data_IF_977489913586
#
_entry.id   IF_977489913586
#
_cell.length_a   1.000
_cell.length_b   1.000
_cell.length_c   1.000
_cell.angle_alpha   90.00
_cell.angle_beta   90.00
_cell.angle_gamma   90.00
#
_symmetry.space_group_name_H-M   'P 1'
#
loop_
_entity.id
_entity.type
_entity.pdbx_description
1 polymer ?
#
# COMPACT_ATOMS: atom_id res chain seq x y z
N UNK A 1 -6.36 13.96 8.88
CA UNK A 1 -5.75 14.91 7.58
C UNK A 1 -6.75 15.93 7.11
N UNK A 2 -7.32 15.18 6.10
CA UNK A 2 -8.48 16.05 5.13
C UNK A 2 -9.13 16.66 5.76
N UNK A 3 -9.65 16.45 6.69
CA UNK A 3 -11.42 17.71 7.86
C UNK A 3 -10.21 18.71 8.29
N UNK A 4 -8.62 18.69 8.78
CA UNK A 4 -8.09 19.65 8.86
C UNK A 4 -8.22 20.49 7.94
N UNK A 5 -7.44 20.14 6.89
CA UNK A 5 -7.80 20.80 5.80
C UNK A 5 -8.70 21.55 5.24
N UNK A 6 -9.65 20.86 5.14
CA UNK A 6 -10.66 21.66 4.23
C UNK A 6 -10.94 22.43 5.42
N UNK A 7 -10.96 22.29 6.62
CA UNK A 7 -11.09 23.61 7.92
C UNK A 7 -10.71 24.75 7.57
N UNK A 8 -9.07 24.39 8.00
CA UNK A 8 -7.88 25.76 7.60
C UNK A 8 -7.96 26.33 5.96
N UNK A 9 -8.66 25.96 5.30
CA UNK A 9 -8.90 26.25 3.72
C UNK A 9 -10.03 27.14 3.91
N UNK A 10 -11.11 26.92 4.68
CA UNK A 10 -12.56 27.19 4.96
C UNK A 10 -12.40 28.82 5.46
N UNK A 11 -11.68 28.32 6.03
CA UNK A 11 -11.01 29.87 7.65
C UNK A 11 -10.23 30.68 6.51
N UNK A 12 -9.13 30.41 5.67
CA UNK A 12 -8.34 31.22 4.79
C UNK A 12 -9.31 31.81 4.15
N UNK A 13 -9.85 31.25 3.38
CA UNK A 13 -10.84 32.08 2.41
C UNK A 13 -11.67 32.88 3.04
N UNK A 14 -12.29 32.47 4.57
CA UNK A 14 -13.53 33.44 4.64
C UNK A 14 -12.55 35.08 5.44
N UNK A 15 -11.20 34.49 5.70
CA UNK A 15 -10.45 35.60 6.45
C UNK A 15 -9.86 36.74 5.41
N UNK A 16 -9.90 36.03 4.48
CA UNK A 16 -9.36 36.95 2.86
C UNK A 16 -10.31 37.30 1.58
N UNK A 17 -11.51 37.70 2.40
CA UNK A 17 -12.52 38.80 1.79
C UNK A 17 -11.57 39.64 0.85
N UNK A 18 -12.59 40.37 -0.03
CA UNK A 18 -11.29 41.26 -0.68
C UNK A 18 -11.17 42.65 0.14
N UNK A 19 -9.69 42.51 0.78
CA UNK A 19 -9.06 43.71 0.93
C UNK A 19 -8.10 44.17 -0.46
N UNK A 20 -8.59 45.18 -1.16
CA UNK A 20 -7.33 45.19 -1.87
C UNK A 20 -6.27 45.83 -1.42
N UNK A 21 -5.47 44.94 -1.16
CA UNK A 21 -3.90 44.74 -0.96
C UNK A 21 -3.16 45.28 -1.84
N UNK A 22 -2.71 46.40 -1.77
CA UNK A 22 -1.82 46.83 -3.53
C UNK A 22 -0.76 46.60 -3.62
N UNK A 23 -0.26 45.33 -2.76
CA UNK A 23 0.82 44.09 -2.66
C UNK A 23 1.14 43.15 -3.23
N UNK A 24 -0.43 42.65 -2.91
CA UNK A 24 -0.33 41.06 -2.76
C UNK A 24 -1.58 40.52 -3.37
N UNK A 25 -1.65 39.35 -4.68
CA UNK A 25 -2.87 39.23 -4.82
C UNK A 25 -3.54 37.96 -3.91
N UNK A 26 -5.00 38.08 -4.09
CA UNK A 26 -5.96 37.18 -3.35
C UNK A 26 -4.88 35.42 -3.31
N UNK A 27 -4.81 35.58 -4.62
CA UNK A 27 -4.13 34.01 -4.75
C UNK A 27 -2.57 33.89 -4.02
N UNK A 28 -1.77 34.88 -3.61
CA UNK A 28 -0.71 34.39 -3.17
C UNK A 28 -0.87 34.53 -1.62
N UNK A 29 -1.68 35.45 -0.88
CA UNK A 29 -2.24 35.66 0.70
C UNK A 29 -2.76 33.82 1.18
N UNK A 30 -3.69 33.66 0.08
CA UNK A 30 -4.27 32.25 -0.09
C UNK A 30 -3.38 31.05 0.05
N UNK A 31 -2.53 31.23 -0.91
CA UNK A 31 -1.20 29.91 -1.41
C UNK A 31 -0.77 29.71 0.59
N UNK A 32 -0.07 31.10 0.59
CA UNK A 32 0.48 31.53 1.83
C UNK A 32 -0.13 30.82 3.14
N UNK A 33 -1.17 31.47 3.22
CA UNK A 33 -2.24 30.47 4.40
C UNK A 33 -2.29 29.15 4.66
N UNK A 34 -1.94 28.51 3.57
CA UNK A 34 -2.63 26.77 3.21
C UNK A 34 -1.23 26.10 3.09
N UNK A 35 0.31 26.73 2.82
CA UNK A 35 1.15 26.11 2.69
C UNK A 35 1.97 25.56 3.66
N UNK A 36 1.35 26.20 5.11
CA UNK A 36 1.53 25.79 6.31
C UNK A 36 1.13 24.28 6.55
N UNK A 37 0.25 23.98 6.10
CA UNK A 37 -0.54 22.27 6.14
C UNK A 37 0.39 21.65 5.76
N UNK A 38 0.61 21.19 4.02
CA UNK A 38 1.94 20.51 3.76
C UNK A 38 2.48 20.21 4.50
N UNK A 39 3.31 21.39 5.39
CA UNK A 39 4.43 20.85 5.56
C UNK A 39 4.28 20.09 7.49
N UNK A 40 3.31 20.14 7.46
CA UNK A 40 2.63 19.88 9.18
C UNK A 40 2.73 18.51 8.84
N UNK A 41 2.09 18.24 8.00
CA UNK A 41 1.21 16.78 7.48
C UNK A 41 2.10 16.21 6.62
N UNK A 42 3.26 16.57 6.02
CA UNK A 42 4.56 15.62 5.09
C UNK A 42 5.12 15.28 6.38
N UNK A 43 5.70 16.11 7.46
CA UNK A 43 6.81 16.11 8.55
C UNK A 43 5.84 14.83 10.08
N UNK A 44 4.54 15.21 9.75
CA UNK A 44 3.99 13.82 10.65
C UNK A 44 3.97 12.08 9.81
N UNK A 45 3.47 12.29 8.61
CA UNK A 45 3.62 11.34 7.98
C UNK A 45 5.40 10.65 7.84
N UNK A 46 6.53 11.46 7.93
CA UNK A 46 7.55 10.97 7.51
C UNK A 46 8.04 9.91 9.06
N UNK A 47 7.72 11.17 10.12
CA UNK A 47 7.74 10.24 11.37
C UNK A 47 7.02 8.81 11.58
N UNK A 48 6.27 8.98 11.41
CA UNK A 48 4.99 7.97 11.33
C UNK A 48 5.32 6.85 10.62
N UNK A 49 5.87 6.65 9.31
CA UNK A 49 6.17 6.17 8.39
C UNK A 49 7.14 5.36 8.61
N UNK A 50 8.38 5.60 8.96
CA UNK A 50 9.05 4.65 9.69
C UNK A 50 8.67 3.72 10.69
N UNK A 51 7.80 4.50 11.78
CA UNK A 51 7.43 3.38 13.06
C UNK A 51 6.44 2.41 12.13
N UNK A 52 5.45 2.54 11.52
CA UNK A 52 4.75 1.83 10.68
C UNK A 52 5.17 1.16 10.12
N UNK A 53 6.26 1.29 9.04
CA UNK A 53 7.00 0.00 8.12
C UNK A 53 7.51 -0.74 9.27
N UNK A 54 8.40 -0.58 10.16
CA UNK A 54 9.00 -1.29 11.52
C UNK A 54 7.63 -2.16 11.58
N UNK A 55 7.25 -1.49 12.20
CA UNK A 55 6.17 -2.47 12.94
C UNK A 55 4.86 -3.37 12.25
N UNK A 56 5.20 -2.95 11.03
CA UNK A 56 4.46 -3.99 9.55
C UNK A 56 5.36 -5.45 9.37
N UNK A 57 5.89 -4.61 8.97
CA UNK A 57 7.17 -5.86 8.74
C UNK A 57 7.22 -7.12 9.34
N UNK A 58 7.38 -6.64 10.59
CA UNK A 58 7.96 -7.24 12.03
C UNK A 58 6.32 -8.18 12.45
N UNK A 59 5.38 -7.64 12.20
CA UNK A 59 4.10 -7.97 12.79
C UNK A 59 3.58 -8.78 11.77
N UNK A 60 3.95 -8.80 9.99
CA UNK A 60 3.07 -9.52 8.98
C UNK A 60 4.56 -10.97 9.23
N UNK A 61 5.50 -11.05 9.61
CA UNK A 61 6.43 -11.78 9.54
C UNK A 61 6.38 -12.48 10.71
N UNK A 62 5.72 -12.34 11.65
CA UNK A 62 5.35 -13.12 12.67
C UNK A 62 4.04 -13.81 12.42
N UNK A 63 3.13 -13.54 12.19
CA UNK A 63 2.00 -13.92 11.79
C UNK A 63 2.11 -15.31 10.37
N UNK A 64 2.96 -14.70 9.47
CA UNK A 64 3.40 -15.13 8.11
C UNK A 64 3.88 -16.89 9.12
N UNK A 65 5.17 -16.87 9.97
CA UNK A 65 5.95 -17.71 10.60
C UNK A 65 5.39 -18.56 11.18
N UNK A 66 4.25 -17.41 11.82
CA UNK A 66 2.79 -18.47 12.86
C UNK A 66 1.84 -19.59 12.26
N UNK A 67 1.63 -19.10 11.22
CA UNK A 67 0.80 -19.21 10.71
C UNK A 67 1.64 -20.91 9.31
N UNK A 68 2.41 -20.52 8.98
CA UNK A 68 2.96 -21.98 8.31
C UNK A 68 3.52 -23.23 9.18
N UNK A 69 4.20 -22.21 10.55
CA UNK A 69 4.43 -23.80 11.52
C UNK A 69 3.44 -24.29 12.19
N UNK A 70 2.18 -23.60 12.34
CA UNK A 70 0.62 -24.71 12.73
C UNK A 70 0.65 -25.34 11.47
N UNK A 71 0.56 -25.11 9.96
CA UNK A 71 0.52 -25.76 9.22
C UNK A 71 1.35 -26.88 9.24
N UNK A 72 2.96 -27.02 9.59
CA UNK A 72 3.52 -27.74 9.26
C UNK A 72 3.54 -29.05 10.70
N UNK A 73 3.65 -28.00 11.90
CA UNK A 73 2.88 -29.03 12.81
C UNK A 73 1.91 -30.20 12.53
N UNK A 74 0.57 -29.42 11.83
CA UNK A 74 -0.33 -30.26 11.83
C UNK A 74 -0.23 -31.02 10.49
N UNK A 75 0.53 -31.39 9.71
CA UNK A 75 1.31 -32.39 8.95
C UNK A 75 2.39 -33.24 9.66
N UNK A 76 2.42 -33.30 11.18
CA UNK A 76 3.51 -33.41 11.43
C UNK A 76 5.11 -33.24 11.73
N UNK A 77 5.19 -32.00 11.05
CA UNK A 77 6.88 -31.45 10.88
C UNK A 77 6.72 -30.76 12.23
N UNK A 78 7.68 -30.55 12.94
CA UNK A 78 7.96 -29.30 13.89
C UNK A 78 9.46 -28.59 13.41
N UNK A 79 8.78 -27.71 13.67
CA UNK A 79 10.27 -26.79 12.71
C UNK A 79 10.34 -25.65 13.96
N UNK A 80 11.41 -24.84 14.00
CA UNK A 80 12.03 -23.55 14.80
C UNK A 80 12.58 -22.76 13.70
N UNK A 81 11.55 -21.65 13.46
CA UNK A 81 11.93 -20.75 12.20
C UNK A 81 12.67 -19.31 13.13
N UNK A 82 13.87 -19.18 12.30
CA UNK A 82 14.97 -18.33 12.75
C UNK A 82 14.79 -16.98 12.11
N UNK A 83 15.37 -15.98 12.45
CA UNK A 83 15.77 -14.71 11.76
C UNK A 83 17.06 -14.88 10.78
N UNK A 84 17.13 -15.65 9.65
CA UNK A 84 18.21 -15.24 8.88
C UNK A 84 17.87 -14.40 7.49
N UNK A 85 19.54 -14.24 7.07
CA UNK A 85 19.96 -13.04 6.40
C UNK A 85 18.74 -12.80 5.19
N UNK A 86 18.24 -14.15 4.69
CA UNK A 86 17.40 -13.68 3.72
C UNK A 86 15.79 -13.27 4.41
N UNK A 87 15.80 -13.56 5.84
CA UNK A 87 14.48 -13.31 6.20
C UNK A 87 14.45 -11.56 6.27
N UNK A 88 15.57 -10.87 6.98
CA UNK A 88 16.67 -9.71 7.30
C UNK A 88 15.94 -8.74 6.01
N UNK A 89 16.31 -9.05 5.11
CA UNK A 89 16.57 -8.35 3.72
C UNK A 89 14.90 -8.32 3.46
N UNK A 90 14.19 -9.21 3.88
CA UNK A 90 12.49 -8.96 3.39
C UNK A 90 12.08 -8.03 4.05
N UNK A 91 12.72 -8.40 5.48
CA UNK A 91 11.64 -6.92 6.67
C UNK A 91 12.44 -5.80 6.00
N UNK A 92 13.84 -5.98 5.56
CA UNK A 92 14.11 -3.84 5.56
C UNK A 92 13.73 -3.81 4.11
N UNK A 93 13.74 -4.89 3.11
CA UNK A 93 12.46 -3.94 1.54
C UNK A 93 10.77 -4.13 2.03
N UNK A 94 10.38 -4.75 2.88
CA UNK A 94 9.16 -4.05 3.43
C UNK A 94 9.08 -2.88 3.94
N UNK A 95 10.04 -2.83 4.65
CA UNK A 95 9.82 -1.32 5.56
C UNK A 95 10.02 -0.25 4.68
N UNK A 96 11.01 -0.42 3.63
CA UNK A 96 11.44 0.76 2.63
C UNK A 96 10.26 0.93 1.82
N UNK A 97 9.76 0.17 1.42
CA UNK A 97 8.85 0.04 0.44
C UNK A 97 7.39 0.65 1.24
N UNK A 98 7.06 0.37 2.57
CA UNK A 98 6.19 1.17 3.20
C UNK A 98 5.99 2.35 3.54
N UNK A 99 7.50 2.73 3.99
CA UNK A 99 7.52 3.95 3.96
C UNK A 99 7.58 4.76 2.88
N UNK A 100 8.06 5.03 1.77
CA UNK A 100 8.05 4.74 0.89
C UNK A 100 6.11 5.67 0.16
N UNK A 101 5.51 4.25 0.57
CA UNK A 101 4.49 4.44 0.23
C UNK A 101 3.14 5.34 1.31
N UNK A 102 3.59 5.11 2.16
CA UNK A 102 3.01 5.73 3.41
C UNK A 102 3.45 7.41 3.13
N UNK A 103 4.63 7.85 2.84
CA UNK A 103 5.22 8.89 2.36
C UNK A 103 4.66 9.61 1.51
N UNK A 104 4.27 9.09 -0.09
CA UNK A 104 3.60 9.41 -0.93
C UNK A 104 1.89 9.48 -0.59
N UNK A 105 1.33 8.87 0.31
CA UNK A 105 -0.06 9.28 0.27
C UNK A 105 -0.18 10.81 1.03
N UNK A 106 0.28 11.71 1.91
CA UNK A 106 -0.25 13.61 1.79
C UNK A 106 0.43 13.76 0.57
N UNK A 107 2.01 13.79 0.01
CA UNK A 107 2.61 14.42 -1.07
C UNK A 107 1.16 14.23 -2.38
N UNK A 108 0.96 13.08 -2.84
CA UNK A 108 -0.27 13.72 -3.40
C UNK A 108 -1.64 13.94 -3.02
N UNK A 109 -1.51 13.82 -2.16
CA UNK A 109 -3.05 14.56 -1.76
C UNK A 109 -3.07 16.16 -1.67
N UNK A 110 -1.97 16.57 -1.36
CA UNK A 110 -1.43 18.20 -1.54
C UNK A 110 -1.28 18.80 -2.96
N UNK A 111 -0.62 17.74 -3.70
CA UNK A 111 -0.48 18.21 -5.06
C UNK A 111 -1.83 18.51 -5.60
N UNK A 112 -3.09 17.73 -5.19
CA UNK A 112 -4.57 17.83 -6.12
C UNK A 112 -5.26 19.13 -5.07
N UNK A 113 -4.97 19.24 -3.99
CA UNK A 113 -5.58 20.15 -2.98
C UNK A 113 -4.88 21.75 -3.08
N UNK A 114 -3.85 21.73 -3.77
CA UNK A 114 -3.13 22.84 -4.48
C UNK A 114 -3.40 23.59 -5.81
N UNK A 115 -3.81 21.96 -6.83
CA UNK A 115 -4.32 22.60 -7.91
C UNK A 115 -5.73 22.97 -8.16
N UNK A 116 -6.80 22.43 -6.78
CA UNK A 116 -8.32 22.69 -6.81
C UNK A 116 -7.93 24.26 -6.14
N UNK A 117 -7.14 25.01 -5.72
CA UNK A 117 -7.06 26.16 -4.84
C UNK A 117 -6.59 26.84 -5.79
N UNK A 118 -6.16 26.68 -7.06
CA UNK A 118 -5.66 26.99 -8.18
C UNK A 118 -6.78 27.61 -8.87
N UNK A 119 -7.34 27.12 -9.46
CA UNK A 119 -8.90 26.94 -10.28
C UNK A 119 -9.70 27.57 -9.14
N UNK A 120 -10.04 27.41 -8.40
CA UNK A 120 -11.03 28.31 -7.58
C UNK A 120 -11.09 29.62 -7.41
N UNK A 121 -9.16 30.01 -7.36
CA UNK A 121 -8.98 31.01 -7.34
C UNK A 121 -9.54 32.06 -8.68
N UNK A 122 -8.69 31.38 -9.77
CA UNK A 122 -8.87 31.29 -11.37
C UNK A 122 -10.68 32.01 -11.56
N UNK A 123 -11.58 31.13 -11.12
CA UNK A 123 -12.70 30.99 -11.39
C UNK A 123 -13.76 32.03 -10.54
N UNK A 124 -12.87 33.14 -9.89
CA UNK A 124 -13.73 33.84 -8.64
C UNK A 124 -14.14 33.79 -7.82
N UNK A 125 -13.48 32.58 -6.82
CA UNK A 125 -12.95 32.05 -5.69
C UNK A 125 -14.40 31.21 -4.94
N UNK A 126 -14.62 30.54 -6.06
CA UNK A 126 -15.80 29.40 -5.95
C UNK A 126 -15.76 28.24 -4.42
N UNK A 127 -15.67 28.74 -3.58
CA UNK A 127 -15.71 28.14 -2.15
C UNK A 127 -16.41 26.52 -2.10
N UNK A 128 -17.78 26.96 -2.94
CA UNK A 128 -18.42 25.58 -2.66
C UNK A 128 -18.16 24.55 -4.02
N UNK A 129 -17.52 24.40 -4.94
CA UNK A 129 -16.80 23.64 -5.99
C UNK A 129 -15.32 23.23 -5.54
N UNK A 130 -14.74 24.19 -4.83
CA UNK A 130 -13.60 24.15 -3.96
C UNK A 130 -13.60 22.67 -2.72
N UNK A 131 -14.50 22.74 -2.19
CA UNK A 131 -15.25 21.77 -1.11
C UNK A 131 -15.67 20.66 -1.49
N UNK A 132 -15.94 20.65 -2.54
CA UNK A 132 -16.34 19.32 -3.20
C UNK A 132 -15.31 18.94 -3.54
N UNK A 133 -14.32 19.22 -4.54
CA UNK A 133 -13.08 19.06 -4.80
C UNK A 133 -12.50 18.05 -3.79
N UNK A 134 -12.02 18.91 -2.54
CA UNK A 134 -11.44 18.39 -1.58
C UNK A 134 -12.32 17.46 -1.09
N UNK A 135 -13.40 17.07 -0.93
CA UNK A 135 -13.98 15.77 -0.42
C UNK A 135 -13.65 14.77 -1.09
N UNK A 136 -13.91 14.85 -2.74
CA UNK A 136 -13.74 13.93 -3.68
C UNK A 136 -12.24 13.37 -3.30
N UNK A 137 -11.17 14.24 -3.06
CA UNK A 137 -9.52 13.97 -2.75
C UNK A 137 -9.34 13.35 -1.44
N UNK A 138 -10.44 13.68 -0.54
CA UNK A 138 -10.11 12.86 0.60
C UNK A 138 -10.73 11.61 0.53
N UNK A 139 -11.72 11.28 -0.33
CA UNK A 139 -11.83 10.06 -0.55
C UNK A 139 -11.55 9.16 -1.64
N UNK A 140 -10.79 9.57 -2.14
CA UNK A 140 -9.79 8.41 -3.41
C UNK A 140 -8.46 8.30 -2.46
N UNK A 141 -7.71 9.31 -1.42
CA UNK A 141 -7.17 9.22 -0.62
C UNK A 141 -7.28 8.09 0.73
N UNK A 142 -8.24 7.82 1.00
CA UNK A 142 -8.68 7.29 1.87
C UNK A 142 -8.93 5.58 1.11
N UNK A 143 -9.72 5.55 0.12
CA UNK A 143 -9.15 4.21 -0.74
C UNK A 143 -7.92 3.80 -1.43
N UNK A 144 -7.08 4.87 -1.50
CA UNK A 144 -5.68 4.32 -1.97
C UNK A 144 -4.94 3.96 -0.75
N UNK A 145 -5.10 4.32 0.57
CA UNK A 145 -4.58 3.89 1.58
C UNK A 145 -4.87 2.67 1.76
N UNK A 146 -6.06 2.42 1.86
CA UNK A 146 -6.75 1.29 2.17
C UNK A 146 -5.92 -0.13 0.86
N UNK A 147 -5.76 0.36 -0.26
CA UNK A 147 -5.50 -0.68 -1.35
C UNK A 147 -3.77 -0.63 -1.19
N UNK A 148 -3.15 0.39 -0.20
CA UNK A 148 -1.81 0.09 0.13
C UNK A 148 -1.56 -0.95 1.38
N UNK A 149 -2.37 -0.50 2.16
CA UNK A 149 -2.35 -1.20 3.19
C UNK A 149 -2.36 -2.68 2.82
N UNK A 150 -3.41 -3.37 2.02
CA UNK A 150 -4.09 -4.84 1.44
C UNK A 150 -3.06 -5.26 1.00
N UNK A 151 -2.03 -4.32 -0.49
CA UNK A 151 -1.75 -5.01 -1.66
C UNK A 151 0.00 -5.20 -0.43
N UNK A 152 0.42 -4.43 0.13
CA UNK A 152 1.49 -4.59 0.97
C UNK A 152 1.34 -5.63 1.95
N UNK A 153 0.60 -5.84 2.58
CA UNK A 153 0.14 -7.06 3.55
C UNK A 153 0.43 -8.50 2.62
N UNK A 154 -0.14 -8.49 1.74
CA UNK A 154 -0.09 -9.55 0.73
C UNK A 154 0.76 -9.89 0.06
N UNK A 155 1.70 -8.96 -0.20
CA UNK A 155 3.22 -9.34 -0.74
C UNK A 155 3.93 -9.67 0.35
N UNK A 156 4.11 -8.50 1.38
CA UNK A 156 4.94 -9.30 2.64
C UNK A 156 4.69 -10.74 2.82
N UNK A 157 3.39 -11.12 3.49
CA UNK A 157 3.21 -12.04 3.59
C UNK A 157 3.72 -13.71 2.30
N UNK A 158 3.46 -12.91 1.11
CA UNK A 158 3.69 -13.91 0.21
C UNK A 158 5.39 -14.15 0.19
N UNK A 159 6.38 -13.02 0.30
CA UNK A 159 7.68 -12.98 0.06
C UNK A 159 8.23 -13.84 1.59
N UNK A 160 7.30 -13.67 2.95
CA UNK A 160 7.99 -14.01 4.27
C UNK A 160 7.16 -15.79 4.12
N UNK A 161 6.23 -16.22 3.55
CA UNK A 161 6.21 -17.30 3.37
C UNK A 161 7.03 -18.66 2.33
N UNK A 162 7.35 -17.47 1.12
CA UNK A 162 8.14 -17.77 0.21
C UNK A 162 9.73 -18.36 0.39
N UNK A 163 9.86 -17.30 1.71
CA UNK A 163 11.45 -17.27 2.02
C UNK A 163 11.47 -18.40 3.38
N UNK A 164 10.40 -19.21 3.91
CA UNK A 164 10.44 -20.13 4.60
C UNK A 164 9.85 -21.27 4.13
N UNK A 165 9.74 -21.70 2.89
CA UNK A 165 9.51 -22.28 2.34
C UNK A 165 10.78 -23.25 1.56
N UNK A 166 11.60 -21.93 1.23
CA UNK A 166 12.73 -22.46 0.30
C UNK A 166 13.92 -22.88 1.77
N UNK A 167 13.51 -21.98 2.57
CA UNK A 167 14.45 -22.69 3.90
C UNK A 167 14.27 -23.70 4.37
N UNK A 168 13.20 -24.92 4.22
CA UNK A 168 12.62 -25.58 4.06
C UNK A 168 13.14 -26.98 3.24
N UNK A 169 13.17 -26.58 2.00
CA UNK A 169 13.63 -27.26 0.92
C UNK A 169 12.51 -27.58 0.41
N UNK A 170 11.78 -27.05 0.42
CA UNK A 170 10.32 -27.14 -0.47
C UNK A 170 10.67 -26.59 -1.76
N UNK A 171 10.51 -27.20 -2.90
CA UNK A 171 10.91 -27.05 -4.25
C UNK A 171 9.46 -26.18 -4.96
N UNK A 172 8.23 -27.05 -5.04
CA UNK A 172 7.44 -27.01 -5.53
C UNK A 172 6.08 -26.10 -4.96
N UNK A 173 5.49 -25.27 -5.46
CA UNK A 173 4.08 -25.00 -5.37
C UNK A 173 3.26 -24.96 -6.06
N UNK A 174 1.41 -24.88 -5.62
CA UNK A 174 0.21 -25.06 -6.27
C UNK A 174 0.05 -23.86 -6.45
N UNK A 175 -0.67 -23.05 -7.25
CA UNK A 175 -1.23 -21.81 -7.49
C UNK A 175 -2.82 -21.91 -6.94
N UNK A 176 -2.56 -21.05 -5.97
CA UNK A 176 -4.57 -21.27 -5.81
C UNK A 176 -4.97 -19.77 -5.73
N UNK A 177 -5.94 -19.84 -6.75
CA UNK A 177 -6.53 -18.39 -6.75
C UNK A 177 -7.68 -17.92 -5.33
N UNK A 178 -7.59 -16.70 -4.87
CA UNK A 178 -8.53 -16.60 -3.54
C UNK A 178 -9.62 -17.03 -3.96
N UNK A 179 -10.08 -16.08 -5.18
CA UNK A 179 -11.51 -15.70 -5.73
C UNK A 179 -12.34 -14.22 -4.88
N UNK A 180 -11.55 -13.86 -4.00
CA UNK A 180 -11.69 -12.50 -3.61
C UNK A 180 -11.76 -11.25 -4.20
N UNK A 181 -10.97 -11.25 -5.22
CA UNK A 181 -11.36 -10.54 -6.28
C UNK A 181 -12.30 -9.35 -6.82
N UNK A 182 -13.04 -8.95 -6.46
CA UNK A 182 -13.94 -8.25 -7.06
C UNK A 182 -14.05 -8.22 -9.11
N UNK A 183 -12.37 -8.00 -9.61
CA UNK A 183 -11.95 -7.59 -10.99
C UNK A 183 -10.96 -8.84 -10.87
N UNK A 184 -11.04 -10.26 -10.95
CA UNK A 184 -9.76 -11.03 -10.84
C UNK A 184 -9.49 -11.05 -12.16
N UNK A 185 -7.87 -11.38 -12.05
CA UNK A 185 -7.04 -11.70 -13.52
C UNK A 185 -7.37 -13.09 -14.51
N UNK A 186 -7.96 -12.65 -15.30
CA UNK A 186 -8.28 -14.05 -15.86
C UNK A 186 -6.78 -15.22 -15.90
N UNK A 187 -5.43 -14.77 -15.95
CA UNK A 187 -5.02 -15.66 -16.18
C UNK A 187 -4.41 -16.49 -14.42
N UNK A 188 -5.09 -15.87 -13.63
CA UNK A 188 -4.56 -16.16 -12.40
C UNK A 188 -5.75 -17.03 -12.07
N UNK A 189 -7.37 -16.83 -12.52
CA UNK A 189 -7.91 -17.44 -11.98
C UNK A 189 -8.02 -19.15 -12.96
N UNK A 190 -7.41 -19.09 -14.24
CA UNK A 190 -7.34 -20.06 -15.17
C UNK A 190 -6.14 -20.68 -14.37
N UNK A 191 -5.17 -20.59 -13.98
CA UNK A 191 -3.83 -20.68 -12.87
C UNK A 191 -4.53 -21.86 -11.96
N UNK A 192 -5.42 -21.20 -11.23
CA UNK A 192 -6.08 -21.71 -9.98
C UNK A 192 -6.73 -22.52 -10.26
N UNK A 193 -7.20 -22.92 -11.26
CA UNK A 193 -8.21 -23.66 -11.74
C UNK A 193 -7.74 -25.20 -12.01
N UNK A 194 -6.33 -25.02 -13.03
CA UNK A 194 -5.67 -25.80 -13.74
C UNK A 194 -4.35 -26.09 -12.19
N UNK A 195 -4.75 -25.77 -11.53
CA UNK A 195 -3.60 -26.15 -10.00
C UNK A 195 -2.08 -25.67 -10.97
N UNK A 196 -2.00 -24.96 -11.19
CA UNK A 196 -0.86 -24.64 -12.22
C UNK A 196 0.52 -25.33 -10.85
N UNK A 197 1.36 -25.90 -11.22
CA UNK A 197 2.75 -26.49 -9.98
C UNK A 197 3.70 -25.22 -10.90
N UNK A 198 3.94 -24.63 -9.83
CA UNK A 198 6.04 -23.87 -10.02
C UNK A 198 6.68 -24.16 -8.75
N UNK A 199 7.76 -23.78 -9.26
CA UNK A 199 9.06 -23.90 -8.30
C UNK A 199 9.13 -22.56 -7.77
N UNK A 200 8.87 -22.48 -6.82
CA UNK A 200 8.82 -21.50 -5.59
C UNK A 200 10.39 -20.72 -5.86
N UNK A 201 11.19 -20.90 -5.90
CA UNK A 201 12.77 -20.50 -6.46
C UNK A 201 11.80 -18.97 -7.70
N UNK A 202 11.73 -19.21 -8.44
CA UNK A 202 11.18 -19.16 -9.60
C UNK A 202 10.11 -18.37 -10.08
N UNK A 203 8.99 -19.08 -9.61
CA UNK A 203 7.63 -18.66 -9.43
C UNK A 203 6.80 -19.28 -10.95
N UNK A 204 5.78 -18.31 -11.17
CA UNK A 204 4.90 -19.21 -12.21
C UNK A 204 5.04 -17.87 -13.49
N UNK A 205 5.55 -18.15 -14.84
CA UNK A 205 5.34 -17.88 -15.89
C UNK A 205 3.75 -16.86 -15.93
N UNK A 206 3.58 -15.82 -15.99
CA UNK A 206 1.84 -14.99 -16.13
C UNK A 206 2.28 -14.83 -17.32
N UNK A 207 1.18 -15.47 -18.41
CA UNK A 207 1.56 -14.44 -20.03
C UNK A 207 0.89 -13.17 -20.25
N UNK A 208 0.00 -12.97 -19.25
CA UNK A 208 -0.34 -11.42 -19.09
C UNK A 208 0.71 -10.26 -19.13
N UNK A 209 1.31 -10.99 -17.54
CA UNK A 209 2.39 -9.86 -17.37
C UNK A 209 3.72 -10.10 -17.53
N UNK A 210 3.96 -11.05 -18.72
CA UNK A 210 5.16 -11.60 -19.62
C UNK A 210 6.02 -11.53 -18.68
N UNK A 211 6.27 -12.12 -17.45
CA UNK A 211 7.47 -12.45 -16.39
C UNK A 211 7.04 -13.52 -15.60
N UNK A 212 8.06 -14.41 -14.81
CA UNK A 212 7.66 -14.47 -13.70
C UNK A 212 7.04 -14.00 -12.40
N UNK A 213 6.19 -14.99 -11.64
CA UNK A 213 5.48 -14.03 -10.37
C UNK A 213 5.26 -14.83 -9.61
N UNK A 214 5.56 -14.80 -8.04
CA UNK A 214 4.58 -15.04 -7.07
C UNK A 214 2.49 -14.24 -6.71
N UNK A 215 2.46 -15.87 -6.28
CA UNK A 215 1.17 -15.53 -5.49
C UNK A 215 1.15 -13.93 -4.76
N UNK A 216 0.39 -12.70 -4.80
CA UNK A 216 0.57 -12.07 -3.66
C UNK A 216 1.06 -11.04 -4.50
N UNK A 217 2.17 -10.97 -5.35
CA UNK A 217 3.46 -10.46 -5.97
C UNK A 217 2.95 -9.08 -6.89
N UNK A 218 1.50 -9.39 -7.72
CA UNK A 218 0.88 -8.29 -8.18
C UNK A 218 -0.03 -7.28 -7.46
N UNK A 219 -0.07 -6.04 -8.00
CA UNK A 219 -1.11 -5.14 -7.67
C UNK A 219 -2.01 -5.84 -6.91
N UNK A 220 -2.51 -5.83 -5.37
CA UNK A 220 -4.24 -6.24 -5.53
C UNK A 220 -4.14 -7.54 -5.84
N UNK A 221 -3.20 -8.25 -6.03
CA UNK A 221 -2.97 -10.00 -6.15
C UNK A 221 -3.60 -10.02 -4.64
N UNK A 222 -4.30 -11.51 -4.16
CA UNK A 222 -4.66 -12.13 -3.06
C UNK A 222 -4.75 -14.03 -3.49
N UNK A 223 -4.20 -13.97 -4.56
CA UNK A 223 -3.58 -15.49 -4.35
C UNK A 223 -2.94 -15.70 -3.99
N UNK A 224 -2.61 -17.17 -3.55
CA UNK A 224 -2.00 -17.85 -2.16
C UNK A 224 -1.26 -18.89 -3.03
N UNK A 225 0.26 -19.35 -2.39
CA UNK A 225 0.60 -20.56 -3.47
C UNK A 225 0.48 -21.69 -2.02
N UNK A 226 -0.23 -22.78 -2.76
CA UNK A 226 0.09 -24.08 -1.54
C UNK A 226 1.72 -25.04 -1.61
N UNK A 227 2.31 -25.01 -0.95
CA UNK A 227 3.21 -25.52 -1.22
C UNK A 227 3.00 -27.10 -1.45
N UNK A 228 3.95 -28.15 -1.38
CA UNK A 228 3.61 -29.65 -2.44
C UNK A 228 4.91 -30.13 -1.67
N UNK A 229 4.54 -30.70 -0.46
CA UNK A 229 5.28 -31.81 -0.02
C UNK A 229 5.70 -32.84 -0.55
N UNK A 230 6.60 -33.24 -0.67
CA UNK A 230 7.66 -34.75 -1.21
C UNK A 230 7.06 -35.87 -0.63
N UNK A 231 6.07 -36.91 -0.65
CA UNK A 231 5.78 -37.53 -0.12
C UNK A 231 4.78 -37.58 1.35
N UNK A 232 3.61 -36.90 1.13
CA UNK A 232 2.79 -36.66 1.97
C UNK A 232 1.31 -36.32 0.40
N UNK A 233 1.43 -36.25 -0.60
CA UNK A 233 0.71 -35.75 -2.30
C UNK A 233 0.00 -37.17 -2.13
#
# INVERSE_FOLDING_TARGET
MSDSVIYWLKASYRANTPRIAQDETPADALRRSIRKLPAQWTKRFDVAAVKLGDYFALSVERRSSAALRKILRDGGISVEFKMTAAMRDIVDATIHANVTLIKSIPSQYFDQVEGAVMRSVQTGRDLAGLVQDLERYSGITRRRAAFIALDQNNKATSAFNTARQLELAIDEAEWHHSGGGKEPRPTHVQAGREKVRYKISTGWYDPAVKRFIRPGEEPGCRCVGKPVLRGFS
#
